data_IF_755248683275
#
_entry.id   IF_755248683275
#
_cell.length_a   1.000
_cell.length_b   1.000
_cell.length_c   1.000
_cell.angle_alpha   90.00
_cell.angle_beta   90.00
_cell.angle_gamma   90.00
#
_symmetry.space_group_name_H-M   'P 1'
#
loop_
_entity.id
_entity.type
_entity.pdbx_description
1 polymer ?
#
# COMPACT_ATOMS: atom_id res chain seq x y z
N UNK A 1 -10.77 20.87 -12.27
CA UNK A 1 -10.02 19.19 -11.67
C UNK A 1 -9.74 18.72 -10.98
N UNK A 2 -10.12 18.05 -10.07
CA UNK A 2 -9.17 17.87 -8.96
C UNK A 2 -8.20 16.75 -9.21
N UNK A 3 -6.76 16.71 -9.34
CA UNK A 3 -6.39 15.40 -9.69
C UNK A 3 -6.77 14.47 -8.10
N UNK A 4 -7.02 13.21 -8.19
CA UNK A 4 -6.96 12.32 -7.06
C UNK A 4 -5.62 12.20 -6.45
N UNK A 5 -5.87 12.31 -4.81
CA UNK A 5 -4.22 11.93 -4.67
C UNK A 5 -4.32 10.92 -4.03
N UNK A 6 -3.00 10.49 -4.18
CA UNK A 6 -2.54 8.66 -4.37
C UNK A 6 -1.24 9.04 -3.97
N UNK A 7 -0.68 7.81 -3.63
CA UNK A 7 1.27 7.57 -3.38
C UNK A 7 1.23 6.05 -3.03
N UNK A 8 2.40 5.51 -3.98
CA UNK A 8 2.91 4.65 -4.53
C UNK A 8 4.02 4.39 -4.20
N UNK A 9 4.69 3.47 -3.04
CA UNK A 9 6.07 3.28 -2.32
C UNK A 9 6.51 2.17 -2.60
N UNK A 10 7.50 1.98 -3.37
CA UNK A 10 8.51 1.17 -3.96
C UNK A 10 9.40 0.70 -2.77
N UNK A 11 9.39 -0.58 -2.17
CA UNK A 11 9.76 -1.38 -1.34
C UNK A 11 10.62 -2.22 -2.10
N UNK A 12 12.30 -1.93 -2.22
CA UNK A 12 13.10 -3.04 -2.36
C UNK A 12 13.99 -3.79 -1.71
N UNK A 13 13.70 -5.11 -1.56
CA UNK A 13 14.43 -5.86 -0.84
C UNK A 13 16.29 -6.32 -0.84
N UNK A 14 17.33 -5.12 -0.43
CA UNK A 14 18.58 -5.50 -1.04
C UNK A 14 19.26 -6.36 -0.11
N UNK A 15 18.17 -6.96 0.89
CA UNK A 15 19.63 -8.31 1.99
C UNK A 15 19.39 -9.39 1.34
N UNK A 16 19.99 -10.31 2.15
CA UNK A 16 19.90 -11.34 1.70
C UNK A 16 18.76 -12.23 2.78
N UNK A 17 17.86 -11.52 3.11
CA UNK A 17 17.28 -12.16 4.27
C UNK A 17 15.51 -11.44 3.84
N UNK A 18 14.57 -12.70 3.83
CA UNK A 18 12.97 -11.99 3.78
C UNK A 18 12.96 -11.00 4.44
N UNK A 19 12.19 -10.14 4.47
CA UNK A 19 11.52 -9.26 4.78
C UNK A 19 9.93 -9.25 4.99
N UNK A 20 9.87 -8.57 6.33
CA UNK A 20 8.34 -8.68 6.35
C UNK A 20 7.68 -7.60 6.72
N UNK A 21 6.54 -6.55 6.08
CA UNK A 21 5.84 -5.74 6.37
C UNK A 21 4.81 -5.90 7.68
N UNK A 22 5.03 -5.00 8.52
CA UNK A 22 3.85 -4.80 9.33
C UNK A 22 3.68 -3.71 10.30
N UNK A 23 2.33 -3.77 10.33
CA UNK A 23 1.87 -2.46 11.33
C UNK A 23 1.85 -1.67 10.38
N UNK A 24 0.60 -1.93 9.13
CA UNK A 24 0.24 -0.72 8.36
C UNK A 24 -1.06 -0.53 8.61
N UNK A 25 -1.00 0.91 9.05
CA UNK A 25 -2.04 1.91 9.34
C UNK A 25 -2.25 3.00 8.77
N UNK A 26 -3.48 3.59 8.34
CA UNK A 26 -4.07 4.53 7.46
C UNK A 26 -4.74 5.51 8.23
N UNK A 27 -4.44 6.85 8.68
CA UNK A 27 -5.17 7.62 9.13
C UNK A 27 -6.43 8.04 8.74
N UNK A 28 -6.19 7.94 6.77
CA UNK A 28 -7.17 8.15 5.78
C UNK A 28 -6.98 7.82 4.70
N UNK A 29 -8.05 7.35 4.13
CA UNK A 29 -8.18 6.51 2.43
C UNK A 29 -8.09 5.08 2.73
N UNK A 30 -7.53 4.56 1.36
CA UNK A 30 -7.73 3.24 1.16
C UNK A 30 -6.31 2.79 0.80
N UNK A 31 -5.86 1.49 1.05
CA UNK A 31 -4.68 0.45 0.66
C UNK A 31 -5.30 0.18 -0.80
N UNK A 32 -4.85 -0.24 -1.78
CA UNK A 32 -5.35 -0.64 -3.07
C UNK A 32 -3.60 -1.22 -3.94
N UNK A 33 -4.44 -2.01 -4.89
CA UNK A 33 -3.71 -2.86 -5.56
C UNK A 33 -2.58 -1.50 -6.80
N UNK A 34 -1.01 -2.59 -7.03
CA UNK A 34 -0.20 -1.64 -7.45
C UNK A 34 -1.06 -1.06 -8.99
N UNK A 35 -1.03 -0.40 -9.66
CA UNK A 35 -1.52 0.44 -11.03
C UNK A 35 -3.31 0.10 -10.87
N UNK A 36 -4.58 -0.66 -9.72
CA UNK A 36 -5.30 -0.33 -9.72
C UNK A 36 -5.91 0.11 -7.89
N UNK A 37 -6.70 1.45 -8.48
CA UNK A 37 -7.00 2.29 -7.13
C UNK A 37 -8.18 1.66 -6.99
N UNK A 38 -9.01 1.08 -7.52
CA UNK A 38 -10.63 0.26 -7.38
C UNK A 38 -10.21 -1.09 -6.61
N UNK A 39 -9.10 -1.18 -6.43
CA UNK A 39 -8.91 -2.44 -6.01
C UNK A 39 -8.52 -2.71 -4.71
N UNK A 40 -9.80 -2.33 -4.00
CA UNK A 40 -8.86 -2.16 -2.82
C UNK A 40 -8.47 -3.43 -1.92
N UNK A 41 -7.50 -3.54 -0.86
CA UNK A 41 -6.96 -4.12 -0.06
C UNK A 41 -6.89 -3.91 1.76
N UNK A 42 -7.23 -4.81 2.10
CA UNK A 42 -7.15 -4.93 3.55
C UNK A 42 -5.77 -4.89 4.40
N UNK A 43 -5.67 -3.56 5.15
CA UNK A 43 -4.20 -3.69 5.79
C UNK A 43 -3.62 -4.47 6.61
N UNK A 44 -4.59 -5.29 7.10
CA UNK A 44 -3.93 -7.09 7.33
C UNK A 44 -2.81 -7.80 6.33
N UNK A 45 -3.79 -7.87 4.70
CA UNK A 45 -3.36 -8.49 3.53
C UNK A 45 -2.18 -7.90 3.30
N UNK A 46 -1.43 -6.62 3.70
CA UNK A 46 -0.49 -5.77 3.14
C UNK A 46 0.67 -6.09 4.75
N UNK A 47 0.44 -6.25 5.78
CA UNK A 47 0.64 -6.37 7.04
C UNK A 47 1.19 -7.61 7.24
N UNK A 48 0.84 -8.59 6.23
CA UNK A 48 1.53 -10.31 6.37
C UNK A 48 2.69 -10.33 5.15
N UNK A 49 2.59 -9.35 4.15
CA UNK A 49 3.76 -9.32 3.36
C UNK A 49 5.28 -9.48 3.52
N UNK A 50 5.43 -10.81 2.68
CA UNK A 50 6.79 -10.94 2.40
C UNK A 50 7.59 -10.43 1.29
N UNK A 51 8.73 -10.40 1.40
CA UNK A 51 9.41 -9.56 0.45
C UNK A 51 10.77 -10.33 0.23
N UNK A 52 11.18 -11.68 -0.82
CA UNK A 52 11.90 -12.04 -0.67
C UNK A 52 13.49 -11.42 -1.23
N UNK A 53 14.42 -11.35 -1.00
CA UNK A 53 15.99 -11.11 -1.65
C UNK A 53 15.56 -10.73 -3.14
N UNK A 54 15.93 -9.35 -2.78
CA UNK A 54 16.44 -8.89 -4.29
C UNK A 54 14.84 -8.92 -4.97
N UNK A 55 13.75 -9.06 -4.28
CA UNK A 55 12.63 -8.36 -4.48
C UNK A 55 11.80 -7.02 -4.43
N UNK A 56 10.82 -6.32 -5.06
CA UNK A 56 10.16 -5.12 -5.05
C UNK A 56 8.73 -5.50 -4.79
N UNK A 57 8.58 -4.74 -3.61
CA UNK A 57 6.58 -4.54 -3.09
C UNK A 57 6.56 -3.53 -3.58
N UNK A 58 5.21 -3.01 -3.95
CA UNK A 58 4.80 -2.13 -4.30
C UNK A 58 3.56 -2.01 -3.45
N UNK A 59 3.43 -1.11 -2.61
CA UNK A 59 2.79 -0.12 -1.19
C UNK A 59 1.42 0.70 -2.19
N UNK A 60 0.33 0.92 -2.33
CA UNK A 60 -0.22 2.06 -2.68
C UNK A 60 -1.55 2.45 -2.33
N UNK A 61 -1.78 3.76 -1.81
CA UNK A 61 -2.69 3.99 -1.29
C UNK A 61 -3.37 5.47 -2.18
N UNK A 62 -4.74 5.60 -1.94
CA UNK A 62 -5.78 6.82 -2.42
C UNK A 62 -6.47 7.23 -1.19
N UNK A 63 -6.95 8.69 -1.61
CA UNK A 63 -8.19 8.60 -1.19
C UNK A 63 -9.72 7.76 -1.46
N UNK A 64 -10.28 7.67 -0.58
CA UNK A 64 -11.65 7.01 -0.61
C UNK A 64 -12.49 7.65 -1.72
N UNK A 65 -13.07 7.01 -2.74
CA UNK A 65 -14.10 7.21 -3.91
C UNK A 65 -15.51 8.03 -3.37
N UNK A 66 -15.51 8.66 -2.19
CA UNK A 66 -16.88 8.30 -1.36
C UNK A 66 -16.03 9.90 -1.03
N UNK A 67 -15.01 10.13 -1.03
CA UNK A 67 -14.37 11.87 -0.91
C UNK A 67 -14.27 11.98 0.80
N UNK A 68 -14.92 11.20 1.66
CA UNK A 68 -14.42 10.63 3.10
C UNK A 68 -12.79 10.61 3.29
N UNK A 69 -12.78 11.33 3.39
CA UNK A 69 -11.89 11.60 4.82
C UNK A 69 -12.82 11.24 5.94
N UNK A 70 -12.26 10.09 6.61
CA UNK A 70 -12.82 9.56 7.95
C UNK A 70 -11.80 8.59 8.57
N UNK A 71 -11.33 8.67 9.56
CA UNK A 71 -10.55 8.16 10.40
C UNK A 71 -10.62 7.16 11.34
#
# INVERSE_FOLDING_TARGET
MTVPEWISLTLRNASPKVLIITRVELSWGKLHAAGDQNRELAAQDVADTKIAPNEDYVLAACAHEDGSSQP
#
